data_IF_245178298314
#
_entry.id   IF_245178298314
#
_cell.length_a   1.000
_cell.length_b   1.000
_cell.length_c   1.000
_cell.angle_alpha   90.00
_cell.angle_beta   90.00
_cell.angle_gamma   90.00
#
_symmetry.space_group_name_H-M   'P 1'
#
loop_
_entity.id
_entity.type
_entity.pdbx_description
1 polymer ?
#
# COMPACT_ATOMS: atom_id res chain seq x y z
N UNK A 1 -0.89 3.66 4.18
CA UNK A 1 0.39 3.99 3.58
C UNK A 1 0.18 4.45 5.27
N UNK A 2 1.43 4.05 6.19
CA UNK A 2 1.99 3.77 7.71
C UNK A 2 3.68 4.29 7.60
N UNK A 3 3.58 5.83 7.99
CA UNK A 3 5.13 5.50 8.76
C UNK A 3 5.04 5.23 10.45
N UNK A 4 5.83 4.22 10.21
CA UNK A 4 6.27 3.83 11.71
C UNK A 4 8.06 3.83 12.16
N UNK A 5 8.19 5.30 11.67
CA UNK A 5 9.74 6.28 12.39
C UNK A 5 9.35 6.85 12.78
N UNK A 6 10.63 7.47 13.83
CA UNK A 6 10.49 8.44 14.24
C UNK A 6 10.87 9.49 14.12
N UNK A 7 10.87 9.89 12.51
CA UNK A 7 11.10 10.93 11.62
C UNK A 7 9.77 11.06 10.49
N UNK A 8 9.40 12.44 10.00
CA UNK A 8 8.19 12.97 9.19
C UNK A 8 9.06 12.34 7.89
N UNK A 9 8.44 11.72 7.02
CA UNK A 9 8.65 11.17 5.67
C UNK A 9 7.61 11.68 4.61
N UNK A 10 8.14 12.16 3.55
CA UNK A 10 6.96 12.06 2.20
C UNK A 10 7.29 10.70 1.78
N UNK A 11 5.87 10.04 1.36
CA UNK A 11 6.11 9.20 0.65
C UNK A 11 4.82 9.45 -0.84
N UNK A 12 5.47 9.05 -1.92
CA UNK A 12 5.32 9.15 -3.22
C UNK A 12 4.46 7.48 -3.54
N UNK A 13 3.43 7.05 -3.79
CA UNK A 13 3.19 5.75 -4.22
C UNK A 13 2.18 5.97 -5.52
N UNK A 14 2.89 5.37 -6.41
CA UNK A 14 2.32 4.95 -7.60
C UNK A 14 1.26 3.98 -8.32
N UNK A 15 1.06 3.39 -8.43
CA UNK A 15 0.11 2.24 -8.88
C UNK A 15 -0.14 2.27 -10.38
N UNK A 16 0.11 1.14 -11.48
CA UNK A 16 -0.29 0.39 -12.53
C UNK A 16 -0.91 -0.69 -12.67
N UNK A 17 -1.41 -0.80 -14.01
CA UNK A 17 -2.18 -1.67 -14.34
C UNK A 17 -1.20 -2.65 -15.20
N UNK A 18 -1.16 -3.89 -15.88
CA UNK A 18 -0.66 -4.82 -16.67
C UNK A 18 -0.62 -4.19 -17.87
N UNK A 19 -1.14 -2.88 -18.34
CA UNK A 19 -0.54 -2.86 -19.83
C UNK A 19 0.62 -0.97 -19.03
N UNK A 20 0.87 -1.09 -17.73
CA UNK A 20 1.95 0.13 -17.73
C UNK A 20 1.15 1.36 -17.49
N UNK A 21 -0.10 1.42 -17.60
CA UNK A 21 -0.74 2.91 -17.34
C UNK A 21 -1.26 3.09 -15.83
N UNK A 22 -0.75 4.02 -14.86
CA UNK A 22 -0.79 4.88 -13.65
C UNK A 22 -2.39 4.69 -13.57
N UNK A 23 -2.52 4.05 -12.46
CA UNK A 23 -4.38 3.82 -11.94
C UNK A 23 -4.34 4.67 -10.78
N UNK A 24 -3.06 5.19 -9.85
CA UNK A 24 -3.22 5.69 -8.81
C UNK A 24 -2.19 6.40 -9.00
N UNK A 25 -1.99 7.66 -8.37
CA UNK A 25 -0.49 8.43 -7.62
C UNK A 25 -0.96 9.20 -7.24
N UNK A 26 -0.31 9.10 -5.57
CA UNK A 26 -0.69 10.02 -4.48
C UNK A 26 0.72 10.21 -3.42
N UNK A 27 0.96 11.41 -2.74
CA UNK A 27 1.70 12.01 -1.89
C UNK A 27 1.06 12.07 -0.61
N UNK A 28 2.18 11.27 0.34
CA UNK A 28 1.45 11.25 1.80
C UNK A 28 2.84 11.84 2.35
N UNK A 29 2.29 13.12 3.09
CA UNK A 29 3.35 13.91 3.96
C UNK A 29 2.74 13.46 5.66
N UNK A 30 3.48 12.25 5.90
CA UNK A 30 3.38 11.65 7.47
C UNK A 30 4.26 11.76 8.52
N UNK A 31 3.62 12.70 9.49
CA UNK A 31 3.97 12.85 10.72
C UNK A 31 4.67 11.00 11.50
N UNK A 32 5.60 10.74 12.49
CA UNK A 32 6.23 9.96 12.93
C UNK A 32 4.86 9.20 13.51
N UNK A 33 5.06 7.76 13.35
CA UNK A 33 4.12 6.88 13.59
C UNK A 33 2.58 7.04 13.67
N UNK A 34 2.07 7.87 12.36
CA UNK A 34 0.67 7.96 11.81
C UNK A 34 0.50 7.07 10.47
N UNK A 35 -0.79 7.23 9.75
CA UNK A 35 -0.92 6.57 8.36
C UNK A 35 -2.45 7.69 8.03
N UNK A 36 -2.02 7.13 6.42
CA UNK A 36 -3.39 7.74 5.82
C UNK A 36 -3.76 6.16 5.29
N UNK A 37 -4.87 5.79 5.15
CA UNK A 37 -5.18 4.44 4.78
C UNK A 37 -6.76 4.42 4.19
N UNK A 38 -6.90 5.73 3.86
CA UNK A 38 -8.39 5.77 3.58
C UNK A 38 -8.64 6.25 1.96
N UNK A 39 -7.80 5.90 1.05
CA UNK A 39 -7.70 5.53 -0.72
C UNK A 39 -8.31 4.16 -1.12
N UNK A 40 -9.12 4.77 -1.95
CA UNK A 40 -9.83 3.45 -3.34
C UNK A 40 -8.93 3.94 -4.59
N UNK A 41 -8.37 2.77 -4.81
CA UNK A 41 -7.51 2.82 -6.19
C UNK A 41 -9.01 2.21 -6.88
N UNK A 42 -8.97 2.49 -8.20
CA UNK A 42 -10.20 2.06 -8.95
C UNK A 42 -9.55 1.45 -10.05
N UNK A 43 -9.65 0.34 -10.77
CA UNK A 43 -9.24 -0.75 -11.81
C UNK A 43 -8.74 -1.92 -11.09
N UNK A 44 -7.54 -2.93 -11.85
CA UNK A 44 -6.89 -3.35 -11.44
C UNK A 44 -5.39 -3.32 -11.54
N UNK A 45 -4.66 -3.60 -10.10
CA UNK A 45 -3.43 -3.23 -9.98
C UNK A 45 -2.58 -4.14 -10.06
N UNK A 46 -1.77 -4.28 -10.61
CA UNK A 46 -0.51 -5.30 -11.36
C UNK A 46 0.95 -4.43 -10.68
N UNK A 47 1.42 -3.21 -10.28
CA UNK A 47 2.48 -2.88 -9.52
C UNK A 47 2.25 -2.02 -8.79
N UNK A 48 2.98 -2.00 -7.38
CA UNK A 48 3.05 -0.81 -6.25
C UNK A 48 4.38 0.31 -6.49
N UNK A 49 4.75 0.80 -6.94
CA UNK A 49 5.78 1.58 -6.88
C UNK A 49 5.74 2.78 -5.43
N UNK A 50 6.32 2.49 -4.68
CA UNK A 50 6.51 3.65 -3.51
C UNK A 50 8.11 4.23 -3.40
N UNK A 51 7.93 5.80 -3.57
CA UNK A 51 9.34 6.64 -3.28
C UNK A 51 9.19 7.07 -1.84
N UNK A 52 10.13 7.33 -0.86
CA UNK A 52 10.31 7.74 0.30
C UNK A 52 11.36 8.84 0.31
N UNK A 53 11.36 10.07 0.47
CA UNK A 53 11.57 11.21 0.46
C UNK A 53 12.42 11.30 -0.98
N UNK A 54 13.51 11.23 -1.25
CA UNK A 54 14.58 11.66 -2.41
C UNK A 54 15.47 9.70 -2.98
N UNK A 55 14.50 8.45 -1.67
CA UNK A 55 15.61 7.47 -2.03
C UNK A 55 15.18 6.64 -3.10
N UNK A 56 15.55 5.29 -3.80
CA UNK A 56 15.70 5.09 -4.65
C UNK A 56 13.94 4.17 -4.40
N UNK A 57 13.20 4.29 -5.41
CA UNK A 57 11.99 4.04 -5.47
C UNK A 57 11.88 1.92 -5.01
N UNK A 58 10.63 1.89 -4.87
CA UNK A 58 10.66 0.23 -3.82
C UNK A 58 9.45 0.18 -4.49
N UNK A 59 9.91 -0.97 -5.41
CA UNK A 59 8.37 -1.89 -6.29
C UNK A 59 8.04 -3.03 -5.75
N UNK A 60 6.53 -3.22 -5.62
CA UNK A 60 6.06 -4.39 -5.16
C UNK A 60 4.76 -4.92 -6.20
N UNK A 61 5.29 -6.29 -6.93
CA UNK A 61 4.04 -6.89 -7.62
C UNK A 61 3.16 -6.80 -6.58
N UNK A 62 1.44 -6.65 -7.48
CA UNK A 62 0.10 -6.63 -6.69
C UNK A 62 -0.05 -7.93 -7.07
N UNK A 63 -0.53 -9.13 -6.01
CA UNK A 63 -0.29 -10.16 -5.60
C UNK A 63 -0.68 -10.65 -4.62
N UNK A 64 -2.46 -9.97 -4.13
CA UNK A 64 -2.95 -10.57 -3.38
C UNK A 64 -3.32 -11.75 -2.48
N UNK A 65 -2.45 -12.49 -3.22
CA UNK A 65 -2.81 -14.06 -2.98
C UNK A 65 -2.22 -14.65 -2.01
N UNK A 66 -0.57 -14.00 -2.10
CA UNK A 66 0.44 -14.69 -1.57
C UNK A 66 0.65 -13.75 -0.29
N UNK A 67 0.92 -12.43 0.32
CA UNK A 67 0.44 -11.43 1.27
C UNK A 67 -0.97 -11.76 2.41
N UNK A 68 -1.96 -12.96 1.83
CA UNK A 68 -2.98 -13.39 3.18
C UNK A 68 -2.50 -13.78 3.66
N UNK A 69 -1.67 -14.03 4.82
CA UNK A 69 -1.31 -15.01 6.17
C UNK A 69 -2.73 -15.06 6.92
N UNK A 70 -2.81 -16.52 6.73
CA UNK A 70 -4.20 -16.86 7.60
C UNK A 70 -5.51 -16.34 7.48
N UNK A 71 -5.92 -15.22 6.53
CA UNK A 71 -6.98 -14.74 5.80
C UNK A 71 -7.27 -14.84 4.49
N UNK A 72 -6.36 -16.52 4.33
CA UNK A 72 -6.72 -16.40 2.90
C UNK A 72 -8.11 -17.46 2.46
N UNK A 73 -8.91 -16.76 3.14
CA UNK A 73 -10.47 -17.03 2.22
C UNK A 73 -10.53 -16.04 1.33
N UNK A 74 -10.93 -16.24 -0.15
CA UNK A 74 -11.30 -16.01 -0.72
C UNK A 74 -12.60 -14.51 -0.61
N UNK A 75 -11.66 -13.27 -0.91
CA UNK A 75 -12.26 -11.96 -0.30
C UNK A 75 -13.66 -12.16 -0.46
N UNK A 76 -15.03 -12.54 0.25
CA UNK A 76 -16.24 -12.82 -0.01
C UNK A 76 -16.74 -11.87 -0.93
N UNK A 77 -17.73 -12.30 -1.55
CA UNK A 77 -18.15 -11.55 -2.32
C UNK A 77 -18.63 -10.16 -2.21
N UNK A 78 -18.21 -8.75 -2.62
CA UNK A 78 -18.95 -7.51 -2.19
C UNK A 78 -17.77 -7.06 -0.69
N UNK A 79 -16.64 -7.49 -0.88
CA UNK A 79 -15.37 -7.34 0.14
C UNK A 79 -14.43 -6.99 -1.07
N UNK A 80 -13.87 -5.22 -1.50
CA UNK A 80 -12.17 -5.49 -1.42
C UNK A 80 -11.09 -5.39 -0.88
N UNK A 81 -10.34 -5.61 -1.81
CA UNK A 81 -9.07 -6.43 -1.86
C UNK A 81 -8.23 -5.21 -0.62
N UNK A 82 -7.79 -4.60 0.50
CA UNK A 82 -6.96 -3.86 0.55
C UNK A 82 -5.41 -3.99 0.96
N UNK A 83 -4.70 -2.75 0.78
CA UNK A 83 -3.16 -3.03 1.08
C UNK A 83 -2.62 -2.20 1.95
N UNK A 84 -2.24 -2.22 3.34
CA UNK A 84 -1.59 -1.43 3.84
C UNK A 84 0.34 -1.55 3.61
N UNK A 85 0.59 -0.27 3.52
CA UNK A 85 2.27 -0.42 3.37
C UNK A 85 2.54 0.39 4.44
N UNK A 86 3.72 -0.43 5.15
CA UNK A 86 4.12 -0.09 6.60
C UNK A 86 5.60 -0.02 6.30
N UNK A 87 5.97 1.30 6.66
CA UNK A 87 7.65 1.83 6.56
C UNK A 87 8.04 1.56 8.17
N UNK A 88 8.90 0.78 8.63
CA UNK A 88 9.87 0.82 9.86
C UNK A 88 11.44 0.88 9.34
N UNK A 89 11.75 2.25 9.79
CA UNK A 89 13.42 2.15 10.10
C UNK A 89 14.04 1.39 11.23
N UNK A 90 13.38 1.58 12.11
CA UNK A 90 14.14 1.04 13.64
C UNK A 90 14.45 -0.36 13.53
N UNK A 91 13.30 -1.18 13.06
CA UNK A 91 13.77 -2.72 12.62
C UNK A 91 14.41 -2.98 12.26
N UNK A 92 14.94 -2.16 10.85
CA UNK A 92 15.98 -2.47 9.64
C UNK A 92 15.10 -3.20 8.60
N UNK A 93 13.63 -3.19 8.60
CA UNK A 93 12.81 -3.66 7.87
C UNK A 93 11.87 -3.60 6.24
N UNK A 94 12.62 -1.60 6.38
CA UNK A 94 12.38 -0.89 5.18
C UNK A 94 10.92 -0.82 4.89
N UNK A 95 10.31 -0.58 3.54
CA UNK A 95 8.89 -0.52 3.22
C UNK A 95 8.43 -2.07 3.12
N UNK A 96 7.38 -2.41 3.76
CA UNK A 96 6.62 -3.71 3.96
C UNK A 96 5.25 -3.56 2.77
N UNK A 97 4.59 -4.55 2.25
CA UNK A 97 3.23 -4.67 2.16
C UNK A 97 2.93 -5.89 2.57
N UNK A 98 1.34 -5.05 3.10
CA UNK A 98 0.13 -6.41 3.80
C UNK A 98 -0.86 -6.81 3.49
N UNK A 99 -1.40 -7.46 2.70
CA UNK A 99 -2.61 -7.48 1.90
C UNK A 99 -3.79 -8.02 3.05
N UNK A 100 -5.11 -7.15 2.87
CA UNK A 100 -6.40 -7.83 3.64
C UNK A 100 -7.58 -7.85 2.73
N UNK A 101 -8.59 -8.16 3.06
CA UNK A 101 -9.99 -8.03 2.82
C UNK A 101 -10.19 -7.70 3.81
N UNK A 102 -11.25 -5.86 3.33
CA UNK A 102 -11.94 -5.26 3.59
C UNK A 102 -13.47 -4.66 2.96
N UNK A 103 -14.22 -5.05 3.73
CA UNK A 103 -15.91 -4.91 3.46
C UNK A 103 -15.54 -3.41 3.04
N UNK A 104 -15.86 -3.08 1.66
CA UNK A 104 -16.17 -1.26 1.74
C UNK A 104 -17.09 -1.18 2.00
N UNK A 105 -17.29 -0.04 3.42
CA UNK A 105 -18.16 0.49 3.58
C UNK A 105 -18.44 1.59 2.42
N UNK A 106 -19.72 1.48 1.79
CA UNK A 106 -19.96 2.52 0.84
C UNK A 106 -20.47 3.65 1.81
N UNK A 107 -19.85 5.35 1.59
CA UNK A 107 -20.13 6.16 2.31
C UNK A 107 -21.48 6.82 1.14
#
# INVERSE_FOLDING_TARGET
>A
MYNGSDEQHVFAATVTNENDETIFKEEFDLDPNTGDENWVIEGTPATITVTIDDRKPVMFSWDPQTGAGDHSGECQKGSSISVSLWYNQQDGEGLKQVYGCETAQKR
#
